data_IF_716771548266
#
_entry.id   IF_716771548266
#
_cell.length_a   1.000
_cell.length_b   1.000
_cell.length_c   1.000
_cell.angle_alpha   90.00
_cell.angle_beta   90.00
_cell.angle_gamma   90.00
#
_symmetry.space_group_name_H-M   'P 1'
#
loop_
_entity.id
_entity.type
_entity.pdbx_description
1 polymer ?
#
# COMPACT_ATOMS: atom_id res chain seq x y z
N UNK A 1 -9.49 -2.91 28.86
CA UNK A 1 -8.60 -3.28 27.38
C UNK A 1 -7.00 -2.11 27.67
N UNK A 2 -6.42 -2.33 27.92
CA UNK A 2 -4.93 -1.29 28.22
C UNK A 2 -3.91 -1.57 27.22
N UNK A 3 -4.73 -1.55 26.16
CA UNK A 3 -3.30 -1.10 25.18
C UNK A 3 -2.68 0.14 24.80
N UNK A 4 -2.93 0.98 25.29
CA UNK A 4 -2.39 2.56 24.89
C UNK A 4 -1.48 2.71 25.78
N UNK A 5 -1.11 2.28 26.90
CA UNK A 5 0.00 2.81 28.26
C UNK A 5 1.50 3.59 27.42
N UNK A 6 1.52 2.87 26.37
CA UNK A 6 2.83 3.00 25.62
C UNK A 6 3.08 3.58 24.48
N UNK A 7 3.11 5.06 23.90
CA UNK A 7 3.37 5.18 22.53
C UNK A 7 4.66 4.32 22.28
N UNK A 8 4.23 3.29 20.87
CA UNK A 8 5.39 2.86 20.31
C UNK A 8 5.45 3.51 19.14
N UNK A 9 6.54 3.94 18.94
CA UNK A 9 7.33 4.72 17.67
C UNK A 9 7.42 3.71 16.46
N UNK A 10 6.27 3.68 16.26
CA UNK A 10 6.25 2.87 14.72
C UNK A 10 7.15 3.10 13.15
N UNK A 11 7.51 4.21 13.31
CA UNK A 11 8.58 4.77 12.21
C UNK A 11 9.66 4.21 12.79
N UNK A 12 10.33 3.82 13.89
CA UNK A 12 11.46 2.79 14.07
C UNK A 12 11.35 1.16 13.99
N UNK A 13 9.97 0.87 13.29
CA UNK A 13 9.86 -0.24 12.94
C UNK A 13 10.89 -0.80 11.45
N UNK A 14 11.25 -2.18 11.75
CA UNK A 14 12.01 -2.54 10.92
C UNK A 14 10.89 -2.34 9.33
N UNK A 15 9.60 -2.65 9.45
CA UNK A 15 8.60 -2.54 8.58
C UNK A 15 8.28 -1.13 8.20
N UNK A 16 8.85 0.13 9.03
CA UNK A 16 8.35 1.26 8.99
C UNK A 16 9.88 1.92 7.64
N UNK A 17 10.70 1.30 7.82
CA UNK A 17 12.15 2.14 7.48
C UNK A 17 11.78 1.19 6.02
N UNK A 18 11.80 -0.65 5.71
CA UNK A 18 11.96 -1.02 4.38
C UNK A 18 10.64 0.01 3.30
N UNK A 19 9.71 0.13 4.35
CA UNK A 19 8.29 1.32 3.34
C UNK A 19 9.14 2.44 2.70
N UNK A 20 10.17 3.24 3.99
CA UNK A 20 10.75 4.43 3.13
C UNK A 20 11.71 4.00 2.28
N UNK A 21 12.48 2.83 1.97
CA UNK A 21 13.42 2.51 1.00
C UNK A 21 12.11 2.40 -0.34
N UNK A 22 11.14 1.17 0.10
CA UNK A 22 10.10 1.34 -1.44
C UNK A 22 9.50 2.45 -1.62
N UNK A 23 9.20 3.21 -0.99
CA UNK A 23 8.77 4.64 -0.92
C UNK A 23 10.03 5.11 -2.43
N UNK A 24 10.92 5.52 -1.57
CA UNK A 24 12.41 5.65 -2.79
C UNK A 24 12.22 5.02 -4.28
N UNK A 25 12.40 4.04 -4.03
CA UNK A 25 12.00 3.16 -5.39
C UNK A 25 11.06 3.23 -5.98
N UNK A 26 10.02 3.54 -5.72
CA UNK A 26 8.80 3.93 -6.29
C UNK A 26 8.83 5.64 -7.11
N UNK A 27 9.75 6.24 -6.89
CA UNK A 27 9.86 7.49 -6.96
C UNK A 27 9.63 7.71 -8.55
N UNK A 28 10.09 6.85 -9.71
CA UNK A 28 9.98 6.88 -11.27
C UNK A 28 8.63 5.80 -11.39
N UNK A 29 7.65 5.71 -10.73
CA UNK A 29 6.64 4.52 -10.98
C UNK A 29 5.64 5.43 -11.66
N UNK A 30 5.34 4.91 -12.97
CA UNK A 30 4.59 4.90 -13.65
C UNK A 30 3.03 4.78 -13.64
N UNK A 31 2.21 5.22 -13.59
CA UNK A 31 1.05 4.64 -12.99
C UNK A 31 0.25 3.58 -14.90
N UNK A 32 0.67 4.58 -15.53
CA UNK A 32 0.33 4.68 -17.05
C UNK A 32 0.92 3.01 -17.71
N UNK A 33 2.25 2.71 -17.17
CA UNK A 33 2.99 2.14 -17.46
C UNK A 33 3.01 0.82 -16.55
N UNK A 34 2.36 0.89 -15.74
CA UNK A 34 1.64 -0.74 -14.70
C UNK A 34 0.79 -0.85 -15.38
N UNK A 35 -0.62 -0.21 -15.35
CA UNK A 35 -1.56 -0.93 -16.42
C UNK A 35 -1.32 -1.36 -17.78
N UNK A 36 0.26 -1.11 -19.01
CA UNK A 36 -0.23 -1.00 -19.65
C UNK A 36 0.82 -3.03 -19.14
N UNK A 37 2.15 -2.53 -18.52
CA UNK A 37 2.78 -4.00 -18.46
C UNK A 37 1.83 -5.00 -17.70
N UNK A 38 0.70 -5.17 -16.79
CA UNK A 38 -0.24 -5.43 -16.16
C UNK A 38 -1.72 -5.08 -16.35
N UNK A 39 -2.61 -5.49 -17.30
CA UNK A 39 -4.09 -5.43 -18.06
C UNK A 39 -4.37 -5.61 -16.57
N UNK A 40 -4.57 -6.81 -15.51
CA UNK A 40 -5.51 -7.43 -15.41
C UNK A 40 -5.49 -6.64 -14.06
N UNK A 41 -4.43 -5.34 -13.59
CA UNK A 41 -4.49 -5.14 -12.57
C UNK A 41 -5.39 -4.48 -11.58
N UNK A 42 -6.37 -4.12 -12.39
CA UNK A 42 -7.41 -3.30 -11.86
C UNK A 42 -8.05 -4.57 -10.90
N UNK A 43 -8.59 -5.76 -11.56
CA UNK A 43 -8.80 -6.96 -10.99
C UNK A 43 -8.13 -7.31 -9.77
N UNK A 44 -6.76 -7.39 -9.96
CA UNK A 44 -5.97 -7.90 -8.76
C UNK A 44 -5.86 -6.89 -7.76
N UNK A 45 -6.29 -5.77 -7.96
CA UNK A 45 -6.27 -4.56 -6.79
C UNK A 45 -7.42 -4.05 -5.89
N UNK A 46 -8.60 -4.56 -7.07
CA UNK A 46 -10.02 -4.37 -6.19
C UNK A 46 -10.48 -5.24 -4.97
N UNK A 47 -11.28 -4.89 -4.07
CA UNK A 47 -11.68 -5.11 -3.28
C UNK A 47 -13.23 -5.00 -3.32
N UNK A 48 -14.27 -5.77 -3.46
CA UNK A 48 -15.80 -6.02 -2.59
C UNK A 48 -15.72 -6.68 -1.35
N UNK A 49 -16.38 -5.55 -0.30
CA UNK A 49 -16.65 -6.35 0.70
C UNK A 49 -18.08 -5.27 1.44
N UNK A 50 -18.98 -5.93 2.12
CA UNK A 50 -20.10 -5.26 2.89
C UNK A 50 -20.91 -4.17 1.74
N UNK A 51 -20.79 -4.45 0.68
CA UNK A 51 -21.77 -3.54 -0.19
C UNK A 51 -20.83 -2.23 -0.32
N UNK A 52 -19.41 -1.91 -0.43
CA UNK A 52 -18.36 -1.53 -0.48
C UNK A 52 -17.53 -1.67 -1.58
N UNK A 53 -17.25 -1.11 -2.87
CA UNK A 53 -16.01 -1.27 -3.89
C UNK A 53 -14.97 -0.49 -3.86
N UNK A 54 -13.93 -0.63 -3.60
CA UNK A 54 -12.59 -0.44 -3.49
C UNK A 54 -11.74 -0.72 -4.65
N UNK A 55 -11.03 0.21 -5.21
CA UNK A 55 -9.96 -0.11 -6.00
C UNK A 55 -9.04 1.00 -5.57
N UNK A 56 -7.53 -0.18 -5.51
CA UNK A 56 -6.59 0.38 -5.26
C UNK A 56 -5.56 0.12 -6.44
N UNK A 57 -5.75 -0.48 -7.94
CA UNK A 57 -5.15 -0.02 -8.69
C UNK A 57 -4.58 0.95 -9.21
N UNK A 58 -4.68 1.74 -8.55
CA UNK A 58 -4.14 3.62 -8.85
C UNK A 58 -3.75 3.48 -7.51
#
# INVERSE_FOLDING_TARGET
MAYYRTPHDVTALPAWQALNDHRQAMQDFSMREAFNADPQRFTQFTLSSCGLFLDYSK
#
